data_IF_713635963035
#
_entry.id   IF_713635963035
#
_cell.length_a   1.000
_cell.length_b   1.000
_cell.length_c   1.000
_cell.angle_alpha   90.00
_cell.angle_beta   90.00
_cell.angle_gamma   90.00
#
_symmetry.space_group_name_H-M   'P 1'
#
loop_
_entity.id
_entity.type
_entity.pdbx_description
1 polymer ?
#
# COMPACT_ATOMS: atom_id res chain seq x y z
N UNK A 1 -39.98 69.13 -22.56
CA UNK A 1 -40.46 68.51 -20.81
C UNK A 1 -39.36 67.15 -20.92
N UNK A 2 -38.44 67.61 -19.94
CA UNK A 2 -37.66 66.62 -19.84
C UNK A 2 -37.71 65.48 -18.92
N UNK A 3 -37.18 64.63 -20.04
CA UNK A 3 -37.50 63.15 -19.64
C UNK A 3 -35.56 62.77 -18.38
N UNK A 4 -35.96 62.44 -17.13
CA UNK A 4 -35.26 60.98 -16.45
C UNK A 4 -33.89 61.51 -16.51
N UNK A 5 -32.78 62.13 -15.81
CA UNK A 5 -31.68 61.66 -15.31
C UNK A 5 -31.67 61.29 -13.76
N UNK A 6 -31.23 60.53 -13.11
CA UNK A 6 -31.08 59.88 -11.80
C UNK A 6 -29.41 60.14 -12.06
N UNK A 7 -28.71 60.94 -11.34
CA UNK A 7 -27.16 61.07 -10.61
C UNK A 7 -26.66 59.75 -10.47
N UNK A 8 -25.70 59.68 -10.74
CA UNK A 8 -24.53 57.83 -10.18
C UNK A 8 -24.56 58.09 -9.13
N UNK A 9 -25.03 56.99 -8.59
CA UNK A 9 -24.22 56.96 -6.93
C UNK A 9 -22.73 55.75 -7.53
N UNK A 10 -21.62 56.49 -7.84
CA UNK A 10 -20.40 56.06 -7.48
C UNK A 10 -19.70 57.00 -6.87
N UNK A 11 -19.86 56.74 -5.47
CA UNK A 11 -19.27 57.65 -4.16
C UNK A 11 -18.99 55.81 -3.66
N UNK A 12 -17.48 55.64 -3.50
CA UNK A 12 -16.61 55.24 -2.47
C UNK A 12 -17.19 54.29 -1.83
N UNK A 13 -16.97 53.04 -2.62
CA UNK A 13 -17.16 51.61 -2.18
C UNK A 13 -15.30 51.82 -1.72
N UNK A 14 -14.95 51.83 -0.53
CA UNK A 14 -13.87 52.26 -0.40
C UNK A 14 -13.14 50.58 0.02
N UNK A 15 -11.68 50.08 -0.73
CA UNK A 15 -11.91 48.05 -0.25
C UNK A 15 -12.16 47.93 1.29
N UNK A 16 -12.56 47.13 1.68
CA UNK A 16 -12.69 46.72 3.53
C UNK A 16 -11.30 46.81 3.90
N UNK A 17 -11.19 47.45 4.67
CA UNK A 17 -10.26 47.45 5.64
C UNK A 17 -9.57 45.88 6.25
N UNK A 18 -9.10 45.22 5.52
CA UNK A 18 -8.12 43.78 6.07
C UNK A 18 -7.92 43.66 7.34
N UNK A 19 -8.45 43.09 8.38
CA UNK A 19 -7.99 43.17 9.81
C UNK A 19 -6.75 42.71 9.66
N UNK A 20 -5.79 43.27 10.87
CA UNK A 20 -4.12 42.80 10.86
C UNK A 20 -4.05 41.53 11.53
N UNK A 21 -5.62 40.61 12.11
CA UNK A 21 -5.37 39.32 12.49
C UNK A 21 -5.39 38.39 10.94
N UNK A 22 -5.74 38.91 10.03
CA UNK A 22 -5.93 38.10 9.34
C UNK A 22 -4.52 37.20 8.60
N UNK A 23 -3.99 38.65 8.51
CA UNK A 23 -2.31 38.33 8.11
C UNK A 23 -1.43 37.66 9.07
N UNK A 24 -1.99 37.85 10.09
CA UNK A 24 -1.32 37.21 11.41
C UNK A 24 -1.58 35.80 11.21
N UNK A 25 -2.59 34.95 10.83
CA UNK A 25 -2.96 33.81 10.36
C UNK A 25 -3.01 33.14 9.14
N UNK A 26 -2.66 33.92 8.40
CA UNK A 26 -1.87 33.65 6.81
C UNK A 26 -0.67 33.36 6.74
N UNK A 27 0.22 34.47 7.55
CA UNK A 27 1.43 33.87 8.12
C UNK A 27 1.99 32.71 8.92
N UNK A 28 0.93 32.58 10.05
CA UNK A 28 1.28 31.21 10.74
C UNK A 28 0.75 30.01 9.69
N UNK A 29 -0.05 30.15 8.86
CA UNK A 29 -0.74 28.78 8.07
C UNK A 29 0.85 28.81 6.87
N UNK A 30 1.13 29.76 6.30
CA UNK A 30 2.16 29.65 5.64
C UNK A 30 3.89 29.12 6.41
N UNK A 31 4.16 29.51 7.64
CA UNK A 31 4.78 29.20 8.27
C UNK A 31 4.86 27.73 8.83
N UNK A 32 3.84 26.93 9.16
CA UNK A 32 3.21 25.81 9.55
C UNK A 32 3.53 24.95 8.49
N UNK A 33 3.26 25.01 6.96
CA UNK A 33 3.22 24.48 5.69
C UNK A 33 4.68 24.28 5.45
N UNK A 34 5.41 25.53 5.27
CA UNK A 34 6.43 25.06 5.06
C UNK A 34 7.44 24.19 6.51
N UNK A 35 6.96 24.77 7.50
CA UNK A 35 7.72 23.26 8.52
C UNK A 35 7.10 22.47 8.17
N UNK A 36 5.96 21.68 7.97
CA UNK A 36 5.71 20.18 7.24
C UNK A 36 6.75 19.96 6.16
N UNK A 37 6.41 20.38 4.78
CA UNK A 37 7.84 20.25 3.93
C UNK A 37 9.06 20.14 4.27
N UNK A 38 9.28 20.69 5.08
CA UNK A 38 11.03 20.90 5.45
C UNK A 38 11.35 19.52 6.72
N UNK A 39 10.05 19.20 7.00
CA UNK A 39 9.88 18.14 7.82
C UNK A 39 10.38 17.00 7.31
N UNK A 40 8.63 16.67 6.40
CA UNK A 40 8.53 15.21 5.53
C UNK A 40 9.78 15.06 4.50
N UNK A 41 10.55 16.73 4.12
CA UNK A 41 11.71 16.46 3.43
C UNK A 41 12.85 16.32 3.78
N UNK A 42 13.04 16.17 5.02
CA UNK A 42 14.49 15.07 5.76
C UNK A 42 14.23 14.44 6.43
N UNK A 43 12.77 13.86 6.35
CA UNK A 43 12.76 12.27 6.49
C UNK A 43 12.50 11.40 5.05
N UNK A 44 12.35 12.42 4.22
CA UNK A 44 12.72 11.29 2.99
C UNK A 44 13.65 11.29 2.46
N UNK A 45 15.39 12.60 2.90
CA UNK A 45 16.57 12.46 2.43
C UNK A 45 17.28 11.78 4.01
N UNK A 46 16.69 11.28 4.71
CA UNK A 46 17.53 10.51 5.74
C UNK A 46 16.65 9.06 5.34
N UNK A 47 16.22 8.99 4.44
CA UNK A 47 15.41 7.24 4.05
C UNK A 47 14.84 6.44 5.22
N UNK A 48 14.00 7.69 6.16
CA UNK A 48 13.01 6.82 7.18
C UNK A 48 11.64 6.71 6.39
N UNK A 49 11.63 5.53 5.47
CA UNK A 49 10.64 4.63 5.00
C UNK A 49 9.73 4.34 6.76
N UNK A 50 8.81 4.73 6.45
CA UNK A 50 7.82 4.65 7.64
C UNK A 50 7.25 2.74 7.84
N UNK A 51 8.30 2.24 8.45
CA UNK A 51 7.87 0.76 8.18
C UNK A 51 6.63 0.54 9.53
N UNK A 52 5.33 0.43 8.93
CA UNK A 52 4.19 0.83 10.05
C UNK A 52 4.96 -0.18 11.24
N UNK A 53 4.18 -0.33 12.50
CA UNK A 53 4.44 -1.09 13.52
C UNK A 53 3.95 -2.49 13.03
N UNK A 54 4.88 -3.54 12.25
CA UNK A 54 4.00 -4.92 12.39
C UNK A 54 3.71 -5.10 13.90
N UNK A 55 2.44 -5.24 13.86
CA UNK A 55 1.84 -5.65 15.38
C UNK A 55 2.35 -7.11 15.21
N UNK A 56 2.61 -7.83 16.62
CA UNK A 56 2.50 -9.12 16.51
C UNK A 56 1.15 -9.80 16.52
N UNK A 57 0.40 -9.85 15.55
CA UNK A 57 -0.25 -10.80 14.69
C UNK A 57 0.42 -11.50 15.01
N UNK A 58 -0.02 -13.16 15.06
CA UNK A 58 0.94 -14.36 14.72
C UNK A 58 1.28 -14.16 12.72
N UNK A 59 1.86 -15.07 12.77
CA UNK A 59 2.96 -15.16 11.03
C UNK A 59 1.79 -15.42 10.25
N UNK A 60 0.76 -15.67 10.63
CA UNK A 60 -0.22 -16.29 9.62
C UNK A 60 -1.01 -14.98 9.15
N UNK A 61 -1.39 -14.08 10.08
CA UNK A 61 -2.25 -12.82 10.02
C UNK A 61 -1.23 -12.17 9.04
N UNK A 62 -0.05 -11.91 9.44
CA UNK A 62 0.90 -10.82 8.92
C UNK A 62 1.28 -11.72 7.72
N UNK A 63 1.02 -12.90 7.10
CA UNK A 63 1.44 -13.28 5.83
C UNK A 63 0.05 -12.99 4.71
N UNK A 64 -1.04 -13.58 5.50
CA UNK A 64 -2.17 -13.03 5.01
C UNK A 64 -2.34 -11.35 4.40
N UNK A 65 -2.36 -10.60 5.33
CA UNK A 65 -2.42 -9.44 5.25
C UNK A 65 -1.21 -9.09 4.11
N UNK A 66 -0.40 -9.61 3.49
CA UNK A 66 0.82 -9.29 2.83
C UNK A 66 0.47 -9.91 1.34
N UNK A 67 -0.28 -10.92 1.09
CA UNK A 67 -0.52 -11.55 0.20
C UNK A 67 -1.91 -10.96 -0.43
N UNK A 68 -2.98 -10.48 0.83
CA UNK A 68 -4.05 -9.95 -0.15
C UNK A 68 -3.61 -8.26 -0.26
N UNK A 69 -2.53 -7.91 0.29
CA UNK A 69 -2.08 -6.77 -0.71
C UNK A 69 -1.67 -6.39 -1.62
N UNK A 70 -1.13 -7.79 -1.93
CA UNK A 70 -0.36 -7.91 -3.57
C UNK A 70 -1.61 -8.61 -4.31
N UNK A 71 -0.65 -9.21 -5.86
CA UNK A 71 -1.90 -9.52 -6.88
C UNK A 71 -2.16 -10.97 -6.75
N UNK A 72 -1.48 -11.46 -5.75
CA UNK A 72 -1.45 -13.05 -5.30
C UNK A 72 -2.60 -13.73 -5.85
N UNK A 73 -4.10 -12.88 -5.16
CA UNK A 73 -5.61 -13.67 -5.19
C UNK A 73 -5.75 -13.91 -6.78
N UNK A 74 -5.35 -12.95 -7.57
CA UNK A 74 -6.06 -12.66 -8.84
C UNK A 74 -5.96 -14.58 -9.55
N UNK A 75 -4.87 -14.87 -9.50
CA UNK A 75 -4.21 -16.23 -9.97
C UNK A 75 -4.19 -17.09 -9.26
N UNK A 76 -4.51 -17.00 -7.73
CA UNK A 76 -4.04 -18.35 -7.26
C UNK A 76 -5.33 -18.42 -6.50
N UNK A 77 -6.00 -19.46 -6.11
CA UNK A 77 -7.24 -19.55 -5.35
C UNK A 77 -6.72 -20.66 -4.11
N UNK A 78 -7.51 -20.89 -3.57
CA UNK A 78 -7.78 -21.78 -2.15
C UNK A 78 -7.89 -22.79 -2.30
N UNK A 79 -8.52 -23.35 -3.32
CA UNK A 79 -8.95 -25.14 -3.31
C UNK A 79 -8.58 -25.38 -4.75
N UNK A 80 -9.05 -25.13 -6.02
CA UNK A 80 -8.74 -25.09 -7.28
C UNK A 80 -7.86 -24.56 -7.90
N UNK A 81 -7.10 -25.23 -9.15
CA UNK A 81 -6.41 -24.13 -9.69
C UNK A 81 -7.30 -22.87 -11.01
N UNK A 82 -6.60 -22.19 -10.86
CA UNK A 82 -7.08 -20.98 -11.69
C UNK A 82 -5.82 -20.72 -12.92
N UNK A 83 -4.84 -19.74 -12.69
CA UNK A 83 -3.91 -19.42 -13.78
C UNK A 83 -2.64 -20.22 -13.18
N UNK A 84 -2.50 -20.55 -12.25
CA UNK A 84 -2.03 -20.74 -10.65
C UNK A 84 -2.41 -21.98 -9.59
N UNK A 85 -1.63 -23.12 -9.72
CA UNK A 85 -1.94 -23.85 -8.89
C UNK A 85 -3.12 -23.11 -7.05
N UNK A 86 -4.32 -23.99 -6.68
CA UNK A 86 -4.44 -23.62 -5.68
C UNK A 86 -3.46 -23.81 -4.16
N UNK A 87 -3.41 -22.54 -3.40
CA UNK A 87 -2.92 -22.77 -2.17
C UNK A 87 -2.83 -23.85 -1.46
N UNK A 88 -3.79 -24.75 -1.53
CA UNK A 88 -4.11 -26.16 -0.86
C UNK A 88 -3.07 -26.90 -1.40
N UNK A 89 -2.93 -27.02 -2.66
CA UNK A 89 -2.29 -28.07 -3.57
C UNK A 89 -0.58 -27.35 -3.00
N UNK A 90 -0.53 -26.52 -3.23
CA UNK A 90 1.06 -25.91 -2.61
C UNK A 90 1.00 -26.10 -1.52
N UNK A 91 0.50 -26.59 -0.64
CA UNK A 91 0.81 -27.14 0.52
C UNK A 91 1.01 -28.32 0.67
N UNK A 92 -0.06 -28.87 0.21
CA UNK A 92 0.29 -30.45 0.37
C UNK A 92 1.10 -30.99 -0.48
N UNK A 93 1.64 -30.03 -1.75
CA UNK A 93 2.66 -30.67 -1.91
C UNK A 93 4.53 -30.52 -1.33
N UNK A 94 4.48 -29.66 -0.43
CA UNK A 94 5.37 -28.99 0.05
C UNK A 94 5.44 -29.58 1.77
N UNK A 95 4.49 -30.26 1.89
CA UNK A 95 4.10 -30.37 3.43
C UNK A 95 5.50 -31.07 4.12
N UNK A 96 6.47 -32.11 3.84
CA UNK A 96 7.43 -32.71 4.17
C UNK A 96 8.67 -32.15 4.15
N UNK A 97 8.31 -30.92 3.29
CA UNK A 97 9.83 -30.61 2.95
C UNK A 97 10.16 -29.06 4.09
N UNK A 98 11.32 -29.18 5.08
CA UNK A 98 11.97 -28.63 5.93
C UNK A 98 12.55 -26.82 5.20
N UNK A 99 12.81 -26.66 4.23
CA UNK A 99 12.84 -25.96 3.16
C UNK A 99 12.08 -24.53 2.11
N UNK A 100 10.20 -25.78 2.15
CA UNK A 100 9.42 -25.01 2.38
C UNK A 100 9.29 -23.65 1.91
N UNK A 101 9.40 -22.87 2.90
CA UNK A 101 9.22 -21.40 3.70
C UNK A 101 10.44 -21.01 2.54
N UNK A 102 11.74 -21.35 2.49
CA UNK A 102 12.82 -20.44 2.14
C UNK A 102 12.54 -21.01 0.33
N UNK A 103 12.23 -22.04 0.13
CA UNK A 103 12.08 -22.45 -1.44
C UNK A 103 10.84 -21.87 -2.21
N UNK A 104 9.71 -21.26 -1.35
CA UNK A 104 8.46 -20.46 -1.52
C UNK A 104 8.83 -18.88 -1.75
N UNK A 105 9.57 -18.73 -0.73
CA UNK A 105 10.21 -17.40 -0.76
C UNK A 105 10.97 -16.89 -1.51
N UNK A 106 11.62 -17.68 -2.14
CA UNK A 106 12.68 -17.41 -3.33
C UNK A 106 11.29 -17.63 -4.77
N UNK A 107 10.77 -18.44 -4.57
CA UNK A 107 10.26 -18.38 -5.99
C UNK A 107 8.56 -17.02 -5.93
N UNK A 108 8.49 -16.62 -4.64
CA UNK A 108 7.81 -15.49 -5.16
C UNK A 108 8.37 -13.70 -5.54
N UNK A 109 9.52 -13.99 -5.04
CA UNK A 109 10.41 -12.88 -5.43
C UNK A 109 10.88 -12.95 -6.69
N UNK A 110 11.19 -14.54 -7.35
CA UNK A 110 12.20 -14.50 -8.55
C UNK A 110 11.24 -15.38 -9.82
N UNK A 111 9.87 -14.99 -9.22
CA UNK A 111 9.03 -16.14 -10.10
C UNK A 111 9.34 -17.41 -9.99
N UNK A 112 8.70 -18.32 -11.06
CA UNK A 112 8.38 -19.90 -11.21
C UNK A 112 8.05 -20.16 -12.65
N UNK A 113 9.12 -21.23 -12.95
CA UNK A 113 8.34 -22.05 -14.24
C UNK A 113 8.15 -23.72 -14.30
N UNK A 114 7.19 -24.62 -14.62
CA UNK A 114 8.05 -25.93 -15.07
C UNK A 114 7.45 -27.19 -13.45
N UNK A 115 7.12 -26.06 -12.75
CA UNK A 115 6.78 -26.78 -11.28
C UNK A 115 5.51 -27.38 -11.34
N UNK A 116 4.97 -26.56 -12.19
CA UNK A 116 2.60 -26.73 -12.36
C UNK A 116 2.69 -26.94 -14.30
N UNK A 117 3.83 -27.33 -14.99
CA UNK A 117 3.43 -26.96 -16.06
C UNK A 117 4.14 -25.92 -16.63
N UNK A 118 3.52 -25.82 -17.93
CA UNK A 118 4.20 -24.73 -18.55
C UNK A 118 3.57 -23.06 -18.11
N UNK A 119 3.03 -22.92 -17.29
CA UNK A 119 2.64 -21.96 -16.51
C UNK A 119 3.59 -21.73 -16.18
N UNK A 120 3.89 -19.69 -16.34
CA UNK A 120 4.90 -18.73 -15.96
C UNK A 120 4.26 -18.21 -14.56
N UNK A 121 4.79 -17.93 -12.94
CA UNK A 121 4.83 -17.16 -12.17
C UNK A 121 5.49 -16.14 -12.78
N UNK A 122 5.31 -14.87 -12.40
CA UNK A 122 5.97 -13.36 -12.26
C UNK A 122 6.76 -13.59 -11.42
N UNK A 123 7.77 -12.36 -11.51
CA UNK A 123 8.53 -12.22 -10.70
C UNK A 123 8.19 -10.99 -9.47
N UNK A 124 8.57 -10.73 -8.39
CA UNK A 124 7.71 -9.76 -7.37
C UNK A 124 8.67 -9.20 -6.67
N UNK A 125 9.54 -8.21 -7.20
CA UNK A 125 10.76 -7.96 -7.03
C UNK A 125 10.75 -6.61 -5.91
N UNK A 126 9.97 -6.30 -5.59
CA UNK A 126 8.99 -5.54 -4.78
C UNK A 126 8.60 -5.89 -3.32
N UNK A 127 8.62 -7.26 -3.30
CA UNK A 127 8.62 -7.75 -1.90
C UNK A 127 9.73 -8.64 -1.44
N UNK A 128 9.82 -7.92 0.19
CA UNK A 128 11.48 -8.41 0.37
C UNK A 128 11.54 -9.68 1.10
N UNK A 129 13.01 -9.80 1.38
CA UNK A 129 12.84 -11.54 1.99
C UNK A 129 11.70 -11.94 3.29
N UNK A 130 12.12 -11.41 4.32
CA UNK A 130 11.50 -11.35 5.36
C UNK A 130 9.75 -11.40 5.32
N UNK A 131 8.94 -10.42 4.44
CA UNK A 131 7.90 -10.62 3.62
C UNK A 131 7.36 -11.69 2.87
N UNK A 132 7.78 -12.12 2.23
CA UNK A 132 8.34 -13.69 1.30
C UNK A 132 8.00 -14.81 2.06
N UNK A 133 9.07 -14.74 3.22
CA UNK A 133 8.62 -16.08 3.96
C UNK A 133 7.74 -15.43 5.05
N UNK A 134 7.02 -14.87 5.07
CA UNK A 134 6.24 -14.50 6.00
C UNK A 134 4.41 -15.16 5.04
N UNK A 135 4.48 -14.85 3.80
CA UNK A 135 3.44 -14.85 2.77
C UNK A 135 3.55 -16.36 2.44
N UNK A 136 5.14 -17.07 2.54
CA UNK A 136 5.31 -18.41 2.39
C UNK A 136 4.71 -19.74 3.29
N UNK A 137 4.97 -19.11 4.88
CA UNK A 137 4.30 -19.95 5.65
C UNK A 137 2.91 -19.66 5.93
N UNK A 138 2.01 -18.83 5.22
CA UNK A 138 1.07 -18.47 5.23
C UNK A 138 0.12 -19.62 4.31
N UNK A 139 0.71 -19.58 3.18
CA UNK A 139 0.58 -20.36 2.00
C UNK A 139 0.28 -22.14 2.49
N UNK A 140 1.63 -22.78 2.99
CA UNK A 140 1.90 -23.58 3.85
C UNK A 140 0.76 -23.75 4.56
N UNK A 141 0.61 -22.87 5.52
CA UNK A 141 -0.40 -23.40 6.00
C UNK A 141 -2.04 -23.70 5.61
N UNK A 142 -2.45 -23.13 4.51
CA UNK A 142 -3.36 -23.17 3.46
C UNK A 142 -3.72 -24.86 3.34
N UNK A 143 -3.69 -26.08 4.30
CA UNK A 143 -3.64 -27.41 4.37
C UNK A 143 -5.31 -27.93 3.95
N UNK A 144 -5.86 -28.59 3.21
CA UNK A 144 -7.23 -29.04 3.35
C UNK A 144 -7.35 -29.85 4.33
N UNK A 145 -8.71 -29.40 4.96
CA UNK A 145 -9.64 -30.01 6.03
C UNK A 145 -9.11 -31.34 5.53
N UNK A 146 -8.90 -32.37 6.75
CA UNK A 146 -8.96 -33.22 6.43
C UNK A 146 -10.47 -33.80 6.99
N UNK A 147 -11.11 -34.36 6.03
CA UNK A 147 -12.38 -35.34 5.70
C UNK A 147 -12.14 -36.67 5.76
#
# INVERSE_FOLDING_TARGET
>A
MGTTGRPGSTEDEAPPRRPRWLLLLLALFVAMSAVGMLATGWFILRGYVFKPPTAATGSMAAGYTLVQASDCMRCHLAERKAVGPGWQAIAARHADNPEAVTLLARKIREGSVGDWGRVIMPRHPQIGEADARLMAQWVLAQRPASR
#
